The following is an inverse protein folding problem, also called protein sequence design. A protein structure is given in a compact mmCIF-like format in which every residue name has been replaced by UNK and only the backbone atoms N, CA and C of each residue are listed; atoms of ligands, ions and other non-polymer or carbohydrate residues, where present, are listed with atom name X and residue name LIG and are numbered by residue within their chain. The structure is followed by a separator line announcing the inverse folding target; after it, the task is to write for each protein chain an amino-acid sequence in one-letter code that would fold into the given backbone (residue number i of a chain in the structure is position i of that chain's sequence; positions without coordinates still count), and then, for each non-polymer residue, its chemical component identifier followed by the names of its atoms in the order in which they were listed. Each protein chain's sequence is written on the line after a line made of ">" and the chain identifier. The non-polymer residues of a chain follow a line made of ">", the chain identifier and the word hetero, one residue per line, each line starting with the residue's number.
data_IF_061766848625
#
_entry.id   IF_061766848625
#
_cell.length_a   1.000
_cell.length_b   1.000
_cell.length_c   1.000
_cell.angle_alpha   90.00
_cell.angle_beta   90.00
_cell.angle_gamma   90.00
#
_symmetry.space_group_name_H-M   'P 1'
#
loop_
_entity.id
_entity.type
_entity.pdbx_description
1 polymer ?
#
# COMPACT_ATOMS: atom_id res chain seq x y z
N UNK A 1 7.72 12.73 9.84
CA UNK A 1 7.14 13.37 8.50
C UNK A 1 7.15 12.25 7.88
N UNK A 2 5.35 12.09 7.22
CA UNK A 2 4.90 11.48 6.46
C UNK A 2 4.68 11.68 5.55
N UNK A 3 4.82 11.41 3.89
CA UNK A 3 4.48 11.30 2.69
C UNK A 3 3.90 10.60 1.90
N UNK A 4 2.80 11.19 1.28
CA UNK A 4 2.01 10.19 0.60
C UNK A 4 1.21 10.08 -0.85
N UNK A 5 0.76 9.34 -1.36
CA UNK A 5 -0.01 9.90 -2.79
C UNK A 5 -0.54 8.57 -3.29
N UNK A 6 -1.02 8.92 -4.34
CA UNK A 6 -1.57 7.75 -5.30
C UNK A 6 -0.88 7.58 -6.82
N UNK A 7 -0.80 6.58 -7.67
CA UNK A 7 -0.21 5.89 -8.34
C UNK A 7 -1.25 5.76 -9.12
N UNK A 8 -1.75 6.70 -10.26
CA UNK A 8 -2.96 7.23 -10.73
C UNK A 8 -2.28 6.65 -12.72
N UNK A 9 -3.62 5.48 -12.99
CA UNK A 9 -3.28 5.12 -14.39
C UNK A 9 -4.16 5.65 -14.88
N UNK A 10 -4.25 5.77 -16.84
CA UNK A 10 -5.75 5.78 -17.15
C UNK A 10 -6.65 4.81 -17.67
N UNK A 11 -7.59 4.07 -16.92
CA UNK A 11 -8.14 3.14 -17.23
C UNK A 11 -9.26 2.72 -18.81
N UNK A 12 -8.45 3.50 -19.53
CA UNK A 12 -8.76 3.18 -21.11
C UNK A 12 -7.25 2.99 -21.59
N UNK A 13 -6.47 2.87 -20.75
CA UNK A 13 -5.32 2.08 -21.69
C UNK A 13 -5.07 0.64 -21.18
N UNK A 14 -4.76 -0.11 -22.43
CA UNK A 14 -4.60 -1.21 -22.41
C UNK A 14 -3.48 -1.94 -21.05
N UNK A 15 -4.05 -2.62 -20.40
CA UNK A 15 -3.44 -3.26 -18.92
C UNK A 15 -1.73 -3.12 -19.16
N UNK A 16 -1.25 -3.51 -20.38
CA UNK A 16 0.54 -4.06 -20.34
C UNK A 16 0.94 -2.09 -19.79
N UNK A 17 0.20 -1.62 -20.78
CA UNK A 17 0.60 -0.07 -20.55
C UNK A 17 0.70 0.53 -18.96
N UNK A 18 -0.54 0.58 -18.20
CA UNK A 18 -0.81 1.04 -16.87
C UNK A 18 0.17 0.10 -15.94
N UNK A 19 0.70 -0.95 -16.35
CA UNK A 19 1.77 -1.33 -15.23
C UNK A 19 3.03 -1.18 -15.75
N UNK A 20 3.64 -0.84 -16.74
CA UNK A 20 4.46 -0.14 -17.35
C UNK A 20 4.73 1.59 -16.30
N UNK A 21 3.53 2.03 -16.47
CA UNK A 21 3.77 3.32 -15.50
C UNK A 21 3.69 2.58 -14.16
N UNK A 22 2.67 1.66 -13.78
CA UNK A 22 2.60 1.48 -12.28
C UNK A 22 4.45 1.08 -11.93
N UNK A 23 5.21 0.39 -13.08
CA UNK A 23 6.59 0.01 -12.30
C UNK A 23 7.52 1.00 -12.64
N UNK A 24 6.99 1.99 -13.55
CA UNK A 24 8.13 3.32 -13.67
C UNK A 24 7.91 4.03 -12.13
N UNK A 25 6.88 4.98 -12.05
CA UNK A 25 6.76 5.91 -10.72
C UNK A 25 6.76 4.77 -9.96
N UNK A 26 6.52 3.94 -9.03
CA UNK A 26 7.20 3.05 -8.01
C UNK A 26 8.66 3.61 -8.27
N UNK A 27 9.77 2.63 -9.10
CA UNK A 27 11.11 2.95 -8.96
C UNK A 27 11.30 4.18 -8.54
N UNK A 28 10.83 5.21 -9.29
CA UNK A 28 11.01 6.43 -9.16
C UNK A 28 11.00 6.92 -7.51
N UNK A 29 9.88 6.67 -6.85
CA UNK A 29 9.62 6.77 -5.68
C UNK A 29 10.81 5.93 -4.52
N UNK A 30 10.95 4.83 -4.87
CA UNK A 30 11.35 4.20 -3.77
C UNK A 30 13.46 4.79 -4.13
N UNK A 31 13.63 5.57 -5.32
CA UNK A 31 15.39 5.85 -5.52
C UNK A 31 14.74 7.41 -4.94
N UNK A 32 14.02 8.24 -5.02
CA UNK A 32 13.95 9.54 -4.28
C UNK A 32 13.73 9.62 -2.97
N UNK A 33 13.35 8.58 -2.43
CA UNK A 33 12.82 8.52 -0.73
C UNK A 33 13.88 7.55 -0.13
N UNK A 34 14.91 7.43 -0.63
CA UNK A 34 16.19 5.57 -0.37
C UNK A 34 15.25 4.96 0.20
N UNK A 35 14.03 4.46 -0.07
CA UNK A 35 13.39 3.52 0.77
C UNK A 35 14.01 2.00 0.95
N UNK A 36 14.17 1.57 2.18
CA UNK A 36 14.74 0.38 2.53
C UNK A 36 14.12 -0.72 2.94
N UNK A 37 12.52 -0.44 3.20
CA UNK A 37 11.63 -1.15 3.60
C UNK A 37 10.26 -1.08 3.03
N UNK A 38 9.44 -1.98 2.51
CA UNK A 38 8.24 -1.71 1.82
C UNK A 38 7.41 -2.86 2.54
N UNK A 39 6.62 -2.14 2.47
CA UNK A 39 4.75 -3.00 3.26
C UNK A 39 3.74 -3.39 2.35
N UNK A 40 3.47 -4.13 2.39
CA UNK A 40 2.38 -4.29 1.22
C UNK A 40 1.28 -4.87 1.46
N UNK A 41 -0.57 -4.13 1.57
CA UNK A 41 -1.34 -5.01 2.43
C UNK A 41 -1.91 -6.41 1.43
N UNK A 42 -1.95 -7.20 2.87
CA UNK A 42 -1.79 -8.77 1.75
C UNK A 42 -3.58 -8.93 1.36
N UNK A 43 -3.78 -9.20 0.03
CA UNK A 43 -4.97 -8.79 -0.43
C UNK A 43 -5.57 -10.47 -0.27
N UNK A 44 -6.97 -10.14 -0.31
CA UNK A 44 -8.26 -11.43 0.17
C UNK A 44 -7.73 -12.02 -1.22
N UNK A 45 -7.34 -12.78 -1.47
CA UNK A 45 -8.05 -13.31 -2.74
C UNK A 45 -9.01 -14.38 -2.88
N UNK A 46 -10.23 -14.24 -3.72
CA UNK A 46 -11.19 -14.82 -4.03
C UNK A 46 -11.06 -15.49 -5.40
N UNK A 47 -11.29 -16.67 -5.91
CA UNK A 47 -11.05 -16.70 -7.06
C UNK A 47 -12.52 -16.01 -7.92
N UNK A 48 -13.69 -16.03 -7.74
CA UNK A 48 -14.68 -15.53 -8.11
C UNK A 48 -14.83 -14.12 -8.89
N UNK A 49 -13.90 -13.13 -8.31
CA UNK A 49 -13.93 -11.66 -8.37
C UNK A 49 -12.86 -11.36 -9.58
N UNK A 50 -13.16 -11.16 -10.67
CA UNK A 50 -12.65 -11.30 -11.96
C UNK A 50 -11.52 -9.68 -12.15
N UNK A 51 -11.68 -8.84 -11.06
CA UNK A 51 -11.08 -8.06 -10.27
C UNK A 51 -9.13 -8.33 -9.89
N UNK A 52 -9.05 -9.53 -9.15
CA UNK A 52 -8.03 -10.18 -9.12
C UNK A 52 -7.24 -10.10 -9.98
N UNK A 53 -7.28 -10.87 -11.02
CA UNK A 53 -6.42 -10.86 -12.09
C UNK A 53 -5.51 -9.57 -12.40
N UNK A 54 -6.33 -8.11 -12.15
CA UNK A 54 -5.76 -7.61 -12.16
C UNK A 54 -4.28 -6.98 -11.29
N UNK A 55 -5.08 -7.41 -10.46
CA UNK A 55 -4.51 -7.09 -9.08
C UNK A 55 -3.02 -8.10 -8.14
N UNK A 56 -3.10 -9.04 -9.11
CA UNK A 56 -2.36 -10.04 -9.00
C UNK A 56 -1.24 -9.77 -9.67
N UNK A 57 -1.07 -9.21 -11.43
CA UNK A 57 -0.74 -8.72 -12.01
C UNK A 57 0.59 -7.19 -11.36
N UNK A 58 -0.54 -6.70 -10.82
CA UNK A 58 0.08 -5.31 -10.00
C UNK A 58 1.10 -5.85 -8.86
N UNK A 59 0.43 -6.90 -8.07
CA UNK A 59 1.49 -7.41 -7.12
C UNK A 59 2.64 -7.96 -7.46
N UNK A 60 2.64 -8.78 -8.66
CA UNK A 60 3.86 -8.72 -9.30
C UNK A 60 4.50 -8.05 -9.66
N UNK A 61 4.28 -6.81 -10.16
CA UNK A 61 5.36 -5.45 -10.82
C UNK A 61 5.91 -5.28 -9.92
N UNK A 62 4.92 -4.52 -8.68
CA UNK A 62 5.41 -4.26 -7.00
C UNK A 62 6.94 -5.10 -6.56
N UNK A 63 6.30 -6.60 -6.34
CA UNK A 63 7.66 -7.39 -6.14
C UNK A 63 8.55 -7.57 -6.70
N UNK A 64 8.31 -7.09 -8.12
CA UNK A 64 9.82 -7.21 -9.20
C UNK A 64 10.74 -6.41 -8.73
N UNK A 65 9.74 -4.70 -8.63
CA UNK A 65 10.48 -3.57 -8.73
C UNK A 65 11.50 -3.50 -7.20
N UNK A 66 10.38 -3.71 -5.85
CA UNK A 66 11.11 -4.08 -4.81
C UNK A 66 12.20 -4.79 -5.02
N UNK A 67 12.19 -6.32 -5.58
CA UNK A 67 13.41 -7.02 -5.45
C UNK A 67 14.46 -6.32 -5.86
N UNK A 68 14.31 -5.93 -7.27
CA UNK A 68 15.31 -4.66 -8.17
C UNK A 68 15.91 -4.01 -7.30
N UNK A 69 15.08 -2.92 -6.27
CA UNK A 69 15.41 -1.76 -5.41
C UNK A 69 16.39 -2.97 -4.08
N UNK A 70 16.65 -3.95 -3.77
CA UNK A 70 17.43 -4.62 -2.86
C UNK A 70 16.28 -4.89 -1.38
N UNK A 71 15.04 -4.62 -1.71
CA UNK A 71 14.20 -5.15 -0.59
C UNK A 71 13.23 -6.34 -1.10
N UNK A 72 12.75 -6.22 0.43
CA UNK A 72 11.91 -7.88 0.30
C UNK A 72 10.80 -7.17 0.69
N UNK A 73 9.26 -6.82 0.21
CA UNK A 73 8.31 -6.35 0.66
C UNK A 73 7.62 -7.25 1.93
N UNK A 74 7.51 -6.75 3.66
CA UNK A 74 6.69 -7.40 4.41
C UNK A 74 5.34 -6.87 4.17
N UNK A 75 4.32 -8.74 4.09
CA UNK A 75 3.05 -8.64 3.90
C UNK A 75 1.95 -8.32 5.51
N UNK A 76 1.45 -7.48 5.45
CA UNK A 76 0.41 -6.64 6.48
C UNK A 76 -1.33 -7.42 6.53
N UNK A 77 -1.80 -8.08 7.32
CA UNK A 77 -3.11 -8.70 6.76
C UNK A 77 -4.24 -7.35 7.30
N UNK A 78 -5.09 -7.36 6.56
CA UNK A 78 -5.72 -5.76 7.17
C UNK A 78 -6.23 -6.26 8.44
N UNK A 79 -6.67 -7.09 9.44
CA UNK A 79 -6.67 -7.33 10.26
C UNK A 79 -5.61 -7.07 12.13
N UNK A 80 -4.27 -6.76 10.93
CA UNK A 80 -3.10 -6.36 11.52
C UNK A 80 -3.03 -5.40 11.62
N UNK A 81 -3.03 -4.64 10.43
CA UNK A 81 -2.72 -2.96 11.11
C UNK A 81 -4.11 -2.61 11.18
N UNK A 82 -5.41 -3.29 10.90
CA UNK A 82 -6.47 -2.21 12.11
C UNK A 82 -6.41 -2.37 13.41
N UNK A 83 -6.02 -3.74 14.05
CA UNK A 83 -5.71 -3.88 15.64
C UNK A 83 -4.33 -3.30 16.09
N UNK A 84 -3.44 -2.88 15.54
CA UNK A 84 -2.22 -2.11 15.83
C UNK A 84 -2.99 -0.76 15.95
N UNK A 85 -4.22 -0.17 14.89
CA UNK A 85 -4.39 1.26 15.54
C UNK A 85 -5.75 1.20 16.01
N UNK A 86 -6.54 -0.19 16.25
CA UNK A 86 -7.48 -0.09 16.68
C UNK A 86 -8.07 -1.41 17.12
N UNK A 87 -9.00 -1.43 15.95
CA UNK A 87 -9.51 -3.61 16.85
C UNK A 87 -9.91 -3.77 15.09
N UNK A 88 -10.11 -5.26 14.71
CA UNK A 88 -9.92 -5.67 13.82
C UNK A 88 -11.05 -5.53 12.88
N UNK A 89 -11.83 -5.02 13.26
CA UNK A 89 -13.70 -4.28 12.61
C UNK A 89 -13.67 -3.15 12.61
N UNK A 90 -12.71 -1.95 12.95
CA UNK A 90 -12.58 -0.86 13.01
C UNK A 90 -13.50 -0.11 12.32
N UNK A 91 -13.81 1.11 11.95
CA UNK A 91 -14.53 1.86 11.02
C UNK A 91 -13.92 2.43 10.68
N UNK A 92 -14.05 2.79 9.18
CA UNK A 92 -13.32 3.87 8.45
C UNK A 92 -13.31 4.92 9.17
N UNK A 93 -14.17 5.68 9.45
CA UNK A 93 -13.67 7.05 10.10
C UNK A 93 -13.04 7.33 11.67
N UNK A 94 -13.03 6.02 12.10
CA UNK A 94 -12.14 6.05 13.27
C UNK A 94 -10.75 5.39 12.81
N UNK A 95 -10.33 4.79 11.88
CA UNK A 95 -8.60 5.01 11.96
C UNK A 95 -8.72 5.51 10.56
N UNK A 96 -9.24 6.21 10.40
CA UNK A 96 -8.98 7.86 9.61
C UNK A 96 -8.15 8.82 10.33
N UNK A 97 -8.93 8.94 11.54
CA UNK A 97 -8.73 9.87 12.52
C UNK A 97 -7.72 9.41 13.32
N UNK A 98 -7.20 8.63 13.57
CA UNK A 98 -6.07 8.15 14.33
C UNK A 98 -4.83 8.33 13.35
N UNK A 99 -5.31 7.96 12.02
CA UNK A 99 -3.75 8.16 11.52
C UNK A 99 -3.34 10.11 10.78
N UNK A 100 -5.17 10.49 11.27
CA UNK A 100 -4.68 11.88 11.11
C UNK A 100 -4.26 12.73 12.03
N UNK A 101 -4.15 12.37 13.30
CA UNK A 101 -3.96 12.37 14.78
C UNK A 101 -2.42 12.07 15.04
N UNK A 102 -2.00 10.68 14.48
CA UNK A 102 -0.98 10.41 14.86
C UNK A 102 -0.03 10.84 13.77
N UNK A 103 -0.40 11.85 12.17
CA UNK A 103 0.96 12.35 12.12
C UNK A 103 0.31 13.53 11.28
N UNK A 104 0.02 14.31 12.57
CA UNK A 104 -0.53 15.29 12.28
C UNK A 104 -0.89 16.19 10.76
N UNK A 105 -1.54 15.07 10.25
CA UNK A 105 -2.32 15.54 9.13
C UNK A 105 -3.68 16.32 8.79
N UNK A 106 -3.99 17.26 8.05
CA UNK A 106 -5.28 17.89 7.99
C UNK A 106 -5.86 16.71 6.70
N UNK A 107 -7.55 16.87 7.59
CA UNK A 107 -9.05 16.32 6.98
C UNK A 107 -9.12 16.11 5.34
N UNK A 108 -8.08 15.99 4.78
CA UNK A 108 -7.65 15.89 3.07
C UNK A 108 -7.57 14.21 2.84
N UNK A 109 -7.41 13.08 4.13
CA UNK A 109 -6.74 12.06 2.92
C UNK A 109 -7.78 11.49 2.61
N UNK A 110 -7.57 10.54 1.68
CA UNK A 110 -8.38 9.09 0.75
C UNK A 110 -8.63 8.29 1.86
N UNK A 111 -9.76 7.63 1.34
CA UNK A 111 -9.23 6.55 2.16
C UNK A 111 -8.61 5.59 1.58
N UNK A 112 -7.96 5.62 0.46
CA UNK A 112 -6.25 4.82 -0.08
C UNK A 112 -5.20 5.36 0.91
N UNK A 113 -5.17 6.77 1.32
CA UNK A 113 -3.61 6.91 1.66
C UNK A 113 -3.71 6.56 2.98
N UNK A 114 -5.14 6.35 3.67
CA UNK A 114 -5.12 5.72 5.03
C UNK A 114 -4.62 4.36 5.13
N UNK A 115 -5.00 4.16 4.21
CA UNK A 115 -4.80 2.38 4.54
C UNK A 115 -3.26 2.14 4.02
N UNK A 116 -2.53 2.71 2.87
CA UNK A 116 -1.17 2.92 2.45
C UNK A 116 -0.19 3.34 3.82
N UNK A 117 -0.93 4.59 4.51
CA UNK A 117 0.15 4.80 5.75
C UNK A 117 -0.02 4.23 6.89
N UNK A 118 -1.34 3.47 7.13
CA UNK A 118 -1.57 2.38 8.48
C UNK A 118 -0.54 1.12 8.12
N UNK A 119 -0.54 0.60 6.86
CA UNK A 119 0.08 -0.44 6.64
C UNK A 119 1.90 -0.06 6.44
N UNK A 120 2.14 1.11 6.23
CA UNK A 120 3.55 1.64 6.36
C UNK A 120 4.17 1.40 8.03
N UNK A 121 3.13 2.13 8.48
CA UNK A 121 3.28 2.04 9.88
C UNK A 121 2.74 1.09 10.98
N UNK A 122 2.23 0.22 10.66
CA UNK A 122 2.22 -1.30 11.03
C UNK A 122 3.29 -1.70 11.07
N UNK A 123 3.57 -1.97 9.81
CA UNK A 123 5.18 -2.48 9.18
C UNK A 123 6.08 -1.48 10.31
N UNK A 124 6.21 -1.00 10.24
CA UNK A 124 7.81 0.31 10.66
C UNK A 124 7.51 -0.23 12.82
N UNK A 125 6.20 -0.36 13.09
CA UNK A 125 6.12 -0.95 14.23
C UNK A 125 6.49 -2.61 14.77
N UNK A 126 6.97 -3.10 13.51
CA UNK A 126 7.86 -4.32 13.59
C UNK A 126 6.66 -5.67 13.24
N UNK A 127 5.82 -5.53 12.96
CA UNK A 127 4.51 -6.22 12.63
C UNK A 127 4.11 -6.63 11.44
N UNK A 128 3.82 -8.03 11.25
CA UNK A 128 3.69 -8.47 9.67
C UNK A 128 4.52 -9.63 9.39
N UNK A 129 4.50 -10.61 8.31
CA UNK A 129 5.62 -11.60 7.75
C UNK A 129 6.17 -11.02 6.80
N UNK A 130 7.27 -11.83 6.30
CA UNK A 130 8.24 -11.66 5.72
C UNK A 130 7.62 -12.73 4.54
#
# INVERSE_FOLDING_TARGET
>A
MVDFGLVETDSHDPLPYRLGEIEADLREILQEYQVTNIAIEQPFIQPEFPSMTKLLQVLGVINLVAYRHGCLPTMIYPATWKSNLDHPKAEREDLTAIVEELFDLQSILLNQEVDAIAVAYTAWCGLGQQ
#
